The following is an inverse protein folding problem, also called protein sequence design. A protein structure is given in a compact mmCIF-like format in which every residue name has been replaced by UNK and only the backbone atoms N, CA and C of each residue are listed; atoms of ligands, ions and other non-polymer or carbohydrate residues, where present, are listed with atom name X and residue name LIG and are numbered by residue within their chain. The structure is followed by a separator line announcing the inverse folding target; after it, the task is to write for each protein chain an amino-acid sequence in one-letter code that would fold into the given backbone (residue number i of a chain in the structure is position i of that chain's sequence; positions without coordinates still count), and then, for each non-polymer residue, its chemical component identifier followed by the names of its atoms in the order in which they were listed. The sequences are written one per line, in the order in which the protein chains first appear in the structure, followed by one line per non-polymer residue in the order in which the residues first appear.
data_IF_197327912942
#
_entry.id   IF_197327912942
#
_cell.length_a   1.000
_cell.length_b   1.000
_cell.length_c   1.000
_cell.angle_alpha   90.00
_cell.angle_beta   90.00
_cell.angle_gamma   90.00
#
_symmetry.space_group_name_H-M   'P 1'
#
loop_
_entity.id
_entity.type
_entity.pdbx_description
1 polymer ?
#
# COMPACT_ATOMS: atom_id res chain seq x y z
N UNK A 1 7.64 -0.45 -8.61
CA UNK A 1 6.49 -0.58 -9.30
C UNK A 1 6.95 -1.32 -10.96
N UNK A 2 7.79 -0.81 -11.80
CA UNK A 2 8.08 -1.51 -12.96
C UNK A 2 8.41 -2.82 -12.46
N UNK A 3 9.10 -3.32 -12.00
CA UNK A 3 9.60 -4.44 -12.04
C UNK A 3 8.40 -5.21 -11.55
N UNK A 4 7.67 -4.85 -10.74
CA UNK A 4 6.38 -5.76 -10.07
C UNK A 4 5.29 -5.83 -11.78
N UNK A 5 5.22 -4.83 -12.05
CA UNK A 5 4.73 -4.95 -13.84
C UNK A 5 4.82 -5.76 -14.39
N UNK A 6 6.09 -6.04 -14.89
CA UNK A 6 6.75 -6.82 -15.91
C UNK A 6 6.95 -8.21 -15.27
N UNK A 7 6.94 -8.40 -14.30
CA UNK A 7 6.74 -9.89 -13.19
C UNK A 7 5.63 -10.41 -13.59
N UNK A 8 4.52 -9.60 -12.99
CA UNK A 8 3.42 -10.33 -13.55
C UNK A 8 2.76 -9.85 -15.05
N UNK A 9 3.41 -9.43 -16.02
CA UNK A 9 2.88 -9.40 -17.03
C UNK A 9 3.93 -10.91 -17.53
N UNK A 10 4.59 -10.83 -17.58
CA UNK A 10 5.51 -12.15 -17.86
C UNK A 10 5.25 -13.64 -17.38
N UNK A 11 4.44 -13.54 -15.65
CA UNK A 11 3.76 -14.58 -15.44
C UNK A 11 2.04 -15.00 -15.77
N UNK A 12 1.79 -13.96 -16.51
CA UNK A 12 0.30 -13.42 -17.28
C UNK A 12 0.39 -14.48 -18.35
N UNK A 13 1.79 -14.20 -19.22
CA UNK A 13 2.54 -14.58 -20.37
C UNK A 13 2.54 -16.03 -20.45
N UNK A 14 3.18 -16.56 -19.73
CA UNK A 14 3.62 -17.96 -19.19
C UNK A 14 1.79 -19.08 -18.60
N UNK A 15 1.31 -18.44 -18.14
CA UNK A 15 0.16 -19.44 -17.63
C UNK A 15 -0.70 -18.55 -19.14
N UNK A 16 -0.81 -17.63 -19.63
CA UNK A 16 -1.96 -17.41 -20.98
C UNK A 16 -1.36 -17.79 -22.67
N UNK A 17 -0.33 -18.82 -22.60
CA UNK A 17 0.48 -19.14 -23.78
C UNK A 17 0.05 -19.03 -25.33
N UNK A 18 -1.05 -19.25 -25.15
CA UNK A 18 -2.52 -19.41 -26.09
C UNK A 18 -3.11 -17.95 -26.32
N UNK A 19 -3.11 -16.90 -25.79
CA UNK A 19 -3.38 -15.42 -25.18
C UNK A 19 -3.11 -14.29 -26.22
N UNK A 20 -3.28 -13.81 -26.74
CA UNK A 20 -2.50 -12.21 -27.23
C UNK A 20 -2.36 -11.04 -25.96
N UNK A 21 -1.08 -10.98 -25.63
CA UNK A 21 -0.87 -9.24 -25.06
C UNK A 21 -2.04 -8.40 -24.93
N UNK A 22 -2.85 -8.45 -25.60
CA UNK A 22 -4.06 -7.54 -25.70
C UNK A 22 -5.07 -8.14 -24.97
N UNK A 23 -5.31 -9.51 -24.91
CA UNK A 23 -6.59 -10.42 -24.16
C UNK A 23 -5.87 -9.60 -22.48
N UNK A 24 -5.11 -10.24 -22.41
CA UNK A 24 -3.92 -10.24 -21.04
C UNK A 24 -4.53 -9.06 -20.60
N UNK A 25 -4.05 -7.89 -20.74
CA UNK A 25 -4.19 -6.13 -20.57
C UNK A 25 -5.78 -6.46 -20.35
N UNK A 26 -6.79 -6.47 -21.11
CA UNK A 26 -8.18 -6.73 -21.58
C UNK A 26 -8.63 -7.45 -20.07
N UNK A 27 -7.87 -8.59 -19.77
CA UNK A 27 -9.01 -9.29 -18.65
C UNK A 27 -8.31 -8.95 -17.55
N UNK A 28 -6.73 -8.19 -17.14
CA UNK A 28 -6.57 -8.48 -15.49
C UNK A 28 -6.19 -6.82 -15.26
N UNK A 29 -6.14 -5.95 -16.35
CA UNK A 29 -5.33 -4.69 -15.99
C UNK A 29 -7.40 -4.03 -16.46
N UNK A 30 -7.19 -2.98 -15.59
CA UNK A 30 -8.84 -2.32 -15.61
C UNK A 30 -8.40 -1.31 -14.86
N UNK A 31 -8.60 0.27 -15.31
CA UNK A 31 -8.73 1.44 -15.60
C UNK A 31 -9.64 1.91 -14.09
N UNK A 32 -9.34 1.60 -12.66
CA UNK A 32 -10.16 2.09 -11.56
C UNK A 32 -9.55 3.08 -10.89
N UNK A 33 -10.58 4.22 -10.35
CA UNK A 33 -9.98 5.89 -9.82
C UNK A 33 -8.80 6.59 -10.71
N UNK A 34 -8.98 6.50 -11.86
CA UNK A 34 -8.22 7.36 -12.52
C UNK A 34 -7.24 6.41 -13.27
N UNK A 35 -6.57 5.65 -11.83
CA UNK A 35 -5.86 4.66 -11.84
C UNK A 35 -6.15 3.42 -12.67
N UNK A 36 -4.59 2.88 -13.68
CA UNK A 36 -4.83 1.44 -14.70
C UNK A 36 -3.85 0.33 -13.90
N UNK A 37 -4.68 -0.42 -13.28
CA UNK A 37 -3.77 -1.47 -12.37
C UNK A 37 -4.04 -2.81 -12.45
N UNK A 38 -3.05 -4.10 -12.46
CA UNK A 38 -3.65 -5.07 -12.34
C UNK A 38 -4.87 -5.34 -10.88
N UNK A 39 -5.38 -6.74 -11.72
CA UNK A 39 -6.84 -6.59 -10.41
C UNK A 39 -7.76 -7.97 -11.55
N UNK A 40 -8.61 -8.05 -10.31
CA UNK A 40 -9.53 -8.75 -11.42
C UNK A 40 -10.74 -8.52 -10.21
N UNK A 41 -12.10 -8.71 -10.38
CA UNK A 41 -13.51 -8.74 -9.97
C UNK A 41 -13.38 -9.81 -8.87
N UNK A 42 -13.94 -9.56 -7.44
CA UNK A 42 -14.38 -10.60 -7.02
C UNK A 42 -15.84 -10.73 -5.89
N UNK A 43 -16.27 -11.12 -5.67
CA UNK A 43 -17.53 -11.25 -4.87
C UNK A 43 -16.96 -11.31 -3.54
N UNK A 44 -17.16 -10.47 -2.64
CA UNK A 44 -16.83 -10.12 -1.27
C UNK A 44 -18.23 -11.53 -0.67
N UNK A 45 -17.49 -11.54 1.30
CA UNK A 45 -18.08 -12.71 2.02
C UNK A 45 -19.79 -11.86 1.79
N UNK A 46 -19.65 -10.46 1.47
CA UNK A 46 -21.55 -9.73 1.51
C UNK A 46 -22.36 -10.41 0.31
N UNK A 47 -22.04 -10.99 -0.68
CA UNK A 47 -22.02 -11.02 -1.97
C UNK A 47 -22.01 -9.61 -2.95
N UNK A 48 -21.39 -8.72 -2.11
CA UNK A 48 -20.76 -7.52 -3.70
C UNK A 48 -19.73 -7.71 -4.30
N UNK A 49 -19.84 -7.79 -5.64
CA UNK A 49 -18.66 -7.56 -6.89
C UNK A 49 -17.99 -6.15 -6.46
N UNK A 50 -16.41 -6.66 -5.72
CA UNK A 50 -15.68 -5.30 -5.13
C UNK A 50 -14.41 -5.60 -6.59
N UNK A 51 -13.55 -5.02 -7.08
CA UNK A 51 -12.49 -4.77 -7.60
C UNK A 51 -10.95 -5.32 -6.71
N UNK A 52 -10.91 -6.12 -6.26
CA UNK A 52 -9.34 -6.46 -5.88
C UNK A 52 -7.80 -6.28 -7.16
N UNK A 53 -7.53 -5.07 -6.92
CA UNK A 53 -6.23 -4.72 -7.56
C UNK A 53 -4.84 -5.13 -6.69
N UNK A 54 -3.78 -5.07 -7.02
CA UNK A 54 -2.43 -4.88 -6.55
C UNK A 54 -2.16 -3.69 -5.59
N UNK A 55 -1.69 -3.66 -4.45
CA UNK A 55 -1.38 -2.72 -4.13
C UNK A 55 -0.18 -2.19 -4.49
N UNK A 56 0.26 -0.71 -4.65
CA UNK A 56 1.08 -0.33 -5.38
C UNK A 56 2.33 0.38 -4.04
N UNK A 57 3.11 0.14 -4.29
CA UNK A 57 4.13 0.76 -3.97
C UNK A 57 4.10 2.72 -3.44
N UNK A 58 4.30 2.75 -4.62
CA UNK A 58 3.53 4.09 -4.58
C UNK A 58 2.33 4.87 -3.62
N UNK A 59 1.70 3.80 -3.38
CA UNK A 59 0.35 4.19 -2.02
C UNK A 59 1.33 3.91 -0.87
N UNK A 60 2.44 3.69 -0.62
CA UNK A 60 2.61 3.71 0.87
C UNK A 60 3.29 4.86 1.46
N UNK A 61 2.83 5.17 2.45
CA UNK A 61 3.38 6.98 2.81
C UNK A 61 4.98 6.55 2.89
N UNK A 62 5.44 7.86 2.69
CA UNK A 62 7.33 7.69 3.02
C UNK A 62 7.58 8.42 4.16
N UNK A 63 8.08 7.36 5.48
CA UNK A 63 8.39 7.72 6.74
C UNK A 63 9.93 8.02 6.71
N UNK A 64 10.12 8.90 7.44
CA UNK A 64 11.86 9.22 7.73
C UNK A 64 11.56 8.53 9.13
N UNK A 65 12.48 7.63 9.62
CA UNK A 65 12.19 7.16 11.14
C UNK A 65 13.39 7.94 11.78
N UNK A 66 13.35 8.50 13.12
CA UNK A 66 14.21 8.86 13.89
C UNK A 66 15.00 8.17 14.78
N UNK A 67 16.24 8.32 14.60
CA UNK A 67 17.25 7.07 15.14
C UNK A 67 17.26 7.23 16.55
N UNK A 68 17.05 6.07 17.13
CA UNK A 68 17.50 6.02 18.81
C UNK A 68 18.59 6.47 19.31
N UNK A 69 18.55 7.49 20.49
CA UNK A 69 19.68 8.13 21.14
C UNK A 69 20.66 7.18 21.48
N UNK A 70 22.09 7.29 20.55
CA UNK A 70 22.66 6.28 20.98
C UNK A 70 22.90 5.88 22.37
N UNK A 71 23.28 6.75 23.43
CA UNK A 71 23.37 6.21 24.90
C UNK A 71 22.09 6.03 25.77
N UNK A 72 20.79 6.14 25.11
CA UNK A 72 19.36 5.86 25.82
C UNK A 72 19.49 3.96 26.10
N UNK A 73 19.59 3.79 27.14
CA UNK A 73 19.15 2.64 27.70
C UNK A 73 17.56 2.73 27.93
N UNK A 74 16.34 1.63 28.02
CA UNK A 74 15.12 1.32 27.86
C UNK A 74 14.99 1.05 28.96
N UNK A 75 16.11 0.36 30.16
CA UNK A 75 15.57 -0.14 31.74
C UNK A 75 16.12 1.23 32.20
N UNK A 76 17.20 2.17 31.87
CA UNK A 76 17.33 3.29 33.08
C UNK A 76 15.81 4.27 32.92
N UNK A 77 15.76 4.56 34.40
CA UNK A 77 14.78 5.45 34.67
C UNK A 77 14.94 6.80 34.35
N UNK A 78 16.13 7.18 33.99
CA UNK A 78 16.65 8.67 33.50
C UNK A 78 15.83 8.88 31.86
N UNK A 79 15.76 7.34 30.93
CA UNK A 79 15.38 7.95 29.68
C UNK A 79 13.70 7.56 29.60
N UNK A 80 12.92 7.02 30.90
CA UNK A 80 11.85 6.78 30.53
C UNK A 80 10.93 7.43 29.90
N UNK A 81 10.97 8.57 30.29
CA UNK A 81 9.98 9.81 29.10
C UNK A 81 10.47 9.74 27.96
N UNK A 82 11.63 9.89 27.63
CA UNK A 82 12.05 9.34 26.05
C UNK A 82 11.54 8.38 25.16
N UNK A 83 11.66 7.27 26.03
CA UNK A 83 11.00 5.91 25.03
C UNK A 83 9.22 6.00 25.41
N UNK A 84 8.57 6.40 26.04
CA UNK A 84 7.33 7.17 25.93
C UNK A 84 7.07 7.72 25.38
N UNK A 85 7.90 9.33 25.21
CA UNK A 85 7.20 10.17 24.12
C UNK A 85 7.45 9.23 22.89
N UNK A 86 8.89 8.48 22.76
CA UNK A 86 8.86 7.87 21.49
C UNK A 86 7.54 6.66 20.75
N UNK A 87 6.88 5.94 21.99
CA UNK A 87 6.07 5.59 22.08
C UNK A 87 4.91 5.63 21.39
N UNK A 88 4.51 6.78 22.41
CA UNK A 88 3.05 7.77 21.66
C UNK A 88 3.18 8.21 20.34
N UNK A 89 4.32 8.37 19.95
CA UNK A 89 4.65 9.37 18.30
C UNK A 89 4.30 8.11 17.40
N UNK A 90 5.33 6.90 17.61
CA UNK A 90 4.79 5.50 17.09
C UNK A 90 3.48 5.33 16.39
N UNK A 91 2.78 5.29 17.87
CA UNK A 91 1.73 4.89 17.66
C UNK A 91 0.63 6.15 16.79
N UNK A 92 0.75 6.98 17.25
CA UNK A 92 0.42 8.28 16.35
C UNK A 92 0.27 7.52 14.40
N UNK A 93 1.56 7.79 14.78
CA UNK A 93 2.20 7.82 12.97
C UNK A 93 1.50 6.26 12.72
N UNK A 94 1.46 4.90 12.98
CA UNK A 94 1.12 4.05 12.80
C UNK A 94 -0.83 4.20 12.61
N UNK A 95 -0.91 5.06 13.60
CA UNK A 95 -2.64 5.48 13.36
C UNK A 95 -2.97 6.14 12.30
N UNK A 96 -2.21 7.27 11.77
CA UNK A 96 -2.20 8.07 10.68
C UNK A 96 -1.81 7.05 9.57
N UNK A 97 -0.79 6.16 9.55
CA UNK A 97 -0.67 5.54 8.05
C UNK A 97 -1.69 4.54 8.05
N UNK A 98 -2.61 3.52 8.84
CA UNK A 98 -3.53 3.06 8.42
C UNK A 98 -4.74 4.30 8.11
N UNK A 99 -4.92 5.55 8.34
CA UNK A 99 -6.27 5.96 7.47
C UNK A 99 -5.69 6.22 6.54
N UNK A 100 -4.57 6.44 5.99
CA UNK A 100 -4.04 6.93 5.06
C UNK A 100 -4.36 5.63 3.81
N UNK A 101 -3.89 4.54 4.40
CA UNK A 101 -3.73 3.02 3.10
C UNK A 101 -5.22 2.74 3.09
N UNK A 102 -6.21 3.19 4.13
CA UNK A 102 -7.78 3.09 4.08
C UNK A 102 -8.50 4.12 3.06
N UNK A 103 -7.84 5.27 2.95
CA UNK A 103 -8.31 6.26 1.96
C UNK A 103 -7.97 5.92 0.74
N UNK A 104 -9.25 6.15 -0.20
CA UNK A 104 -8.62 6.23 -1.58
C UNK A 104 -7.97 7.38 -1.98
N UNK A 105 -7.18 7.28 -3.11
CA UNK A 105 -6.71 8.24 -3.98
C UNK A 105 -7.28 9.63 -4.05
N UNK A 106 -8.76 9.62 -4.41
CA UNK A 106 -9.41 11.13 -4.83
C UNK A 106 -9.83 11.57 -3.32
N UNK A 107 -10.03 10.84 -2.14
CA UNK A 107 -10.21 11.33 -0.87
C UNK A 107 -8.92 11.86 -0.79
N UNK A 108 -7.83 11.49 -0.39
CA UNK A 108 -6.45 12.11 -0.33
C UNK A 108 -6.23 13.14 -1.04
N UNK A 109 -6.76 13.29 -2.18
CA UNK A 109 -6.22 14.75 -3.28
C UNK A 109 -7.46 15.88 -2.49
N UNK A 110 -8.86 15.78 -2.17
CA UNK A 110 -9.24 16.55 -1.88
C UNK A 110 -9.03 17.10 -0.61
N UNK A 111 -7.78 16.70 0.19
CA UNK A 111 -7.85 17.26 1.26
C UNK A 111 -6.67 17.70 1.19
N UNK A 112 -5.62 17.59 0.43
CA UNK A 112 -4.52 18.83 0.12
C UNK A 112 -4.85 19.81 -0.87
N UNK A 113 -6.14 20.42 -1.26
CA UNK A 113 -6.66 21.21 -1.91
C UNK A 113 -7.30 22.31 -0.92
#
# INVERSE_FOLDING_TARGET
DNDIYFGVQRWLRCRHRNKTNAWIIHRYRSRIEGRSNFGTFVVNKQGKRQWLGLFRMADVPIRYHVKVRGDANPYDSAYREYFKDRAEKQCRTRNYDRLFLASTTLERALIRG
#
